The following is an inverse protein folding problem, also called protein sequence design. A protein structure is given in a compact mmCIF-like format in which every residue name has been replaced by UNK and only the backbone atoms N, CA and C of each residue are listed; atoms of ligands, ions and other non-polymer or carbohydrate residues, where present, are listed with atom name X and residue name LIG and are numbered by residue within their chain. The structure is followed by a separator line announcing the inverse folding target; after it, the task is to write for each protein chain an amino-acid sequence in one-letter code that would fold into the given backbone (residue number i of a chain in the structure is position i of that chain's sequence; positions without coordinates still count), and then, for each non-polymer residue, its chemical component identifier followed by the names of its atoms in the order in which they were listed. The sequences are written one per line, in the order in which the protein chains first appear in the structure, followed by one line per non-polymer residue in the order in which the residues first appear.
data_IF_369126443377
#
_entry.id   IF_369126443377
#
_cell.length_a   1.000
_cell.length_b   1.000
_cell.length_c   1.000
_cell.angle_alpha   90.00
_cell.angle_beta   90.00
_cell.angle_gamma   90.00
#
_symmetry.space_group_name_H-M   'P 1'
#
loop_
_entity.id
_entity.type
_entity.pdbx_description
1 polymer ?
#
# COMPACT_ATOMS: atom_id res chain seq x y z
N UNK A 1 26.10 -22.23 36.66
CA UNK A 1 25.34 -22.07 36.01
C UNK A 1 26.02 -21.57 34.40
N UNK A 2 24.97 -21.07 33.16
CA UNK A 2 25.37 -19.97 32.30
C UNK A 2 26.55 -20.35 31.46
N UNK A 3 26.14 -21.28 30.90
CA UNK A 3 26.72 -21.28 29.08
C UNK A 3 25.72 -21.15 28.10
N UNK A 4 25.71 -19.61 27.17
CA UNK A 4 25.97 -19.23 26.05
C UNK A 4 24.26 -19.37 25.31
N UNK A 5 23.61 -18.02 25.42
CA UNK A 5 22.50 -17.21 24.65
C UNK A 5 23.62 -17.25 23.70
N UNK A 6 23.18 -18.46 22.86
CA UNK A 6 23.33 -18.05 21.36
C UNK A 6 22.23 -17.62 20.27
N UNK A 7 21.97 -15.95 20.55
CA UNK A 7 21.25 -15.39 19.93
C UNK A 7 21.15 -15.92 18.19
N UNK A 8 20.87 -16.45 17.56
CA UNK A 8 19.77 -16.83 16.18
C UNK A 8 19.52 -15.32 15.94
N UNK A 9 20.50 -14.61 15.60
CA UNK A 9 20.02 -13.44 14.39
C UNK A 9 18.95 -14.07 13.28
N UNK A 10 17.96 -14.22 13.12
CA UNK A 10 17.34 -14.74 11.41
C UNK A 10 17.21 -13.66 11.26
N UNK A 11 17.97 -13.52 9.67
CA UNK A 11 18.01 -12.39 8.61
C UNK A 11 17.08 -13.01 7.87
N UNK A 12 15.72 -12.28 7.80
CA UNK A 12 14.36 -12.51 7.02
C UNK A 12 15.23 -11.91 5.52
N UNK A 13 15.43 -12.78 4.32
CA UNK A 13 15.57 -12.32 3.18
C UNK A 13 14.64 -12.12 2.89
N UNK A 14 14.53 -10.66 2.25
CA UNK A 14 13.31 -9.79 1.61
C UNK A 14 13.34 -10.49 0.18
N UNK A 15 12.54 -11.51 0.10
CA UNK A 15 12.15 -11.54 -1.53
C UNK A 15 12.49 -10.48 -2.35
N UNK A 16 12.82 -9.69 -2.76
CA UNK A 16 13.14 -8.70 -3.59
C UNK A 16 12.59 -9.43 -4.77
N UNK A 17 11.33 -10.53 -5.16
CA UNK A 17 10.75 -10.42 -6.80
C UNK A 17 10.83 -9.06 -7.39
N UNK A 18 11.64 -9.16 -8.67
CA UNK A 18 11.75 -8.55 -9.82
C UNK A 18 10.61 -8.09 -9.96
N UNK A 19 9.70 -6.97 -9.24
CA UNK A 19 8.39 -7.34 -9.23
C UNK A 19 8.04 -5.90 -10.40
N UNK A 20 7.38 -6.12 -11.25
CA UNK A 20 6.15 -4.83 -11.67
C UNK A 20 5.17 -4.93 -11.07
N UNK A 21 5.11 -3.05 -11.02
CA UNK A 21 3.75 -2.76 -10.18
C UNK A 21 2.53 -2.56 -11.52
N UNK A 22 1.17 -3.36 -10.86
CA UNK A 22 0.34 -3.14 -11.69
C UNK A 22 -0.74 -2.52 -10.69
N UNK A 23 -1.47 -1.21 -11.32
CA UNK A 23 -3.16 -1.48 -10.64
C UNK A 23 -3.77 -2.30 -10.78
N UNK A 24 -4.99 -3.10 -9.73
CA UNK A 24 -5.30 -4.27 -9.59
C UNK A 24 -6.61 -4.23 -8.76
N UNK A 25 -7.31 -4.84 -9.39
CA UNK A 25 -8.83 -5.15 -8.06
C UNK A 25 -9.35 -6.47 -8.66
N UNK A 26 -9.76 -7.77 -7.50
CA UNK A 26 -9.81 -8.48 -7.57
C UNK A 26 -9.40 -9.53 -8.23
N UNK A 27 -7.78 -9.11 -8.51
CA UNK A 27 -6.51 -9.62 -9.12
C UNK A 27 -7.10 -9.58 -10.87
N UNK A 28 -7.76 -8.52 -11.48
CA UNK A 28 -7.52 -7.80 -12.25
C UNK A 28 -6.56 -6.99 -12.70
N UNK A 29 -6.12 -6.94 -13.68
CA UNK A 29 -4.80 -5.60 -13.88
C UNK A 29 -4.97 -4.74 -14.75
N UNK A 30 -5.10 -3.90 -14.22
CA UNK A 30 -5.54 -2.06 -15.32
C UNK A 30 -4.41 -1.34 -15.57
N UNK A 31 -4.05 -1.26 -16.56
CA UNK A 31 -2.81 -1.05 -17.70
C UNK A 31 -3.19 0.34 -17.43
N UNK A 32 -4.37 0.85 -18.06
CA UNK A 32 -5.03 2.41 -18.23
C UNK A 32 -4.96 3.30 -16.91
N UNK A 33 -4.85 2.40 -15.27
CA UNK A 33 -4.44 3.29 -14.35
C UNK A 33 -3.22 2.48 -14.10
N UNK A 34 -2.23 1.76 -14.35
CA UNK A 34 -1.06 1.30 -13.99
C UNK A 34 0.33 2.57 -15.08
N UNK A 35 -0.11 3.00 -16.56
CA UNK A 35 0.53 3.40 -16.96
C UNK A 35 1.05 5.16 -16.66
N UNK A 36 -0.39 5.27 -16.44
CA UNK A 36 -0.19 7.24 -15.49
C UNK A 36 0.36 7.27 -14.18
N UNK A 37 -0.39 6.03 -13.42
CA UNK A 37 0.22 6.05 -11.71
C UNK A 37 2.19 5.93 -12.35
N UNK A 38 2.44 5.62 -13.07
CA UNK A 38 3.87 4.58 -13.14
C UNK A 38 4.77 6.22 -13.52
N UNK A 39 3.80 6.91 -15.13
CA UNK A 39 4.97 8.31 -15.30
C UNK A 39 5.02 9.36 -14.21
N UNK A 40 3.90 9.42 -13.55
CA UNK A 40 3.99 10.69 -12.70
C UNK A 40 4.81 10.24 -11.50
N UNK A 41 5.03 9.20 -11.26
CA UNK A 41 6.27 8.42 -10.43
C UNK A 41 8.03 9.00 -10.53
N UNK A 42 7.57 9.39 -12.66
CA UNK A 42 9.04 9.26 -13.34
C UNK A 42 9.67 7.77 -13.49
N UNK A 43 8.57 6.28 -13.45
CA UNK A 43 9.09 4.99 -13.33
C UNK A 43 8.92 4.58 -14.85
N UNK A 44 9.39 3.77 -15.48
CA UNK A 44 9.57 2.76 -16.21
C UNK A 44 7.98 2.02 -16.65
N UNK A 45 7.28 2.71 -17.20
CA UNK A 45 6.26 1.40 -17.96
C UNK A 45 6.88 0.96 -19.19
N UNK A 46 6.47 -0.59 -18.90
CA UNK A 46 7.47 -1.65 -20.41
C UNK A 46 5.48 -2.08 -20.35
N UNK A 47 5.01 -2.56 -21.24
CA UNK A 47 3.94 -3.57 -21.79
C UNK A 47 2.66 -2.83 -20.92
N UNK A 48 2.15 -3.16 -19.65
CA UNK A 48 1.46 -3.34 -18.88
C UNK A 48 1.64 -3.06 -17.67
N UNK A 49 3.25 -2.90 -17.80
CA UNK A 49 3.84 -2.92 -16.32
C UNK A 49 4.88 -2.00 -15.52
N UNK A 50 5.01 -1.65 -14.74
CA UNK A 50 5.68 -0.55 -13.99
C UNK A 50 6.58 -0.98 -13.20
N UNK A 51 8.11 -1.21 -13.60
CA UNK A 51 9.09 -1.56 -13.00
C UNK A 51 9.46 -1.22 -12.07
N UNK A 52 9.06 -2.00 -11.04
CA UNK A 52 9.08 -1.41 -9.24
C UNK A 52 10.59 -0.97 -8.66
N UNK A 53 11.55 -1.30 -9.62
CA UNK A 53 12.84 -0.87 -9.56
C UNK A 53 13.38 0.55 -9.33
N UNK A 54 12.08 1.39 -10.60
CA UNK A 54 12.67 2.45 -11.04
C UNK A 54 11.30 3.69 -10.06
N UNK A 55 10.62 2.96 -8.99
CA UNK A 55 9.63 3.76 -8.25
C UNK A 55 10.01 2.97 -7.04
N UNK A 56 10.98 3.06 -6.81
CA UNK A 56 11.03 1.95 -5.29
C UNK A 56 10.71 2.34 -4.12
N UNK A 57 11.23 3.80 -4.03
CA UNK A 57 11.23 4.66 -3.11
C UNK A 57 10.38 5.59 -3.74
N UNK A 58 8.69 5.44 -4.44
CA UNK A 58 7.54 5.90 -4.65
C UNK A 58 6.54 4.58 -4.36
N UNK A 59 6.58 3.52 -3.85
CA UNK A 59 5.39 2.70 -4.31
C UNK A 59 4.25 2.96 -3.00
N UNK A 60 4.66 3.68 -2.17
CA UNK A 60 3.69 4.03 -1.50
C UNK A 60 2.68 5.38 -1.84
N UNK A 61 3.09 5.96 -2.86
CA UNK A 61 2.65 7.19 -4.17
C UNK A 61 1.71 6.35 -4.89
N UNK A 62 2.76 5.24 -5.43
CA UNK A 62 2.04 4.43 -6.78
C UNK A 62 0.80 4.09 -6.13
N UNK A 63 1.00 3.27 -5.04
CA UNK A 63 -1.00 2.85 -4.56
C UNK A 63 -1.02 3.67 -4.35
N UNK A 64 -1.36 5.13 -4.02
CA UNK A 64 -2.27 6.04 -3.29
C UNK A 64 -2.69 6.45 -4.68
N UNK A 65 -1.73 6.84 -6.02
CA UNK A 65 -2.82 6.61 -7.34
C UNK A 65 -3.27 5.72 -7.47
N UNK A 66 -3.30 4.58 -7.70
CA UNK A 66 -3.82 3.45 -7.95
C UNK A 66 -5.38 3.91 -7.05
N UNK A 67 -5.34 3.98 -5.45
CA UNK A 67 -6.89 4.12 -5.77
C UNK A 67 -7.77 5.33 -5.32
N UNK A 68 -7.14 6.43 -6.33
CA UNK A 68 -7.72 7.30 -7.32
C UNK A 68 -8.45 7.06 -8.19
N UNK A 69 -8.47 5.66 -9.12
CA UNK A 69 -9.31 5.06 -9.94
C UNK A 69 -10.13 3.77 -9.76
N UNK A 70 -11.44 4.30 -9.88
CA UNK A 70 -12.46 3.48 -9.51
C UNK A 70 -12.97 2.47 -11.19
N UNK A 71 -13.27 1.12 -10.41
CA UNK A 71 -13.95 0.65 -10.84
C UNK A 71 -15.36 0.12 -10.40
N UNK A 72 -16.34 0.00 -11.06
CA UNK A 72 -17.96 0.16 -10.32
C UNK A 72 -17.36 0.33 -8.86
N UNK A 73 -17.46 2.09 -8.64
CA UNK A 73 -17.64 2.66 -6.98
C UNK A 73 -15.91 1.59 -6.15
N UNK A 74 -15.19 1.05 -6.63
CA UNK A 74 -14.32 0.30 -6.05
C UNK A 74 -13.16 0.67 -6.33
N UNK A 75 -12.11 1.28 -5.46
CA UNK A 75 -10.83 1.76 -5.44
C UNK A 75 -10.15 0.65 -6.13
N UNK A 76 -8.80 1.14 -6.81
CA UNK A 76 -7.61 -0.46 -7.51
C UNK A 76 -6.62 0.21 -6.33
N UNK A 77 -5.66 -1.12 -5.89
CA UNK A 77 -4.83 -1.40 -5.41
C UNK A 77 -3.86 -1.24 -6.26
N UNK A 78 -2.51 -1.64 -5.47
CA UNK A 78 -0.75 -2.12 -5.69
C UNK A 78 -1.15 -3.38 -5.74
N UNK A 79 -0.38 -4.00 -6.84
CA UNK A 79 -0.12 -5.29 -6.23
C UNK A 79 1.25 -5.38 -6.14
N UNK A 80 2.11 -4.42 -6.25
CA UNK A 80 3.20 -4.11 -5.53
C UNK A 80 3.40 -3.54 -3.80
N UNK A 81 3.97 -5.10 -3.29
CA UNK A 81 4.61 -4.79 -1.89
C UNK A 81 5.43 -3.45 -1.42
N UNK A 82 4.27 -2.52 -0.45
CA UNK A 82 5.14 -1.68 0.48
C UNK A 82 5.38 -1.94 2.00
N UNK A 83 6.61 -1.93 2.05
CA UNK A 83 6.40 -1.73 3.90
C UNK A 83 5.42 -0.56 3.96
N UNK A 84 4.35 -0.86 4.64
CA UNK A 84 3.09 0.00 4.83
C UNK A 84 3.82 -0.11 6.63
N UNK A 85 3.75 0.75 7.56
CA UNK A 85 3.39 0.66 9.10
C UNK A 85 2.23 -0.53 8.75
N UNK A 86 2.98 -2.13 9.45
CA UNK A 86 1.85 -2.95 9.79
C UNK A 86 0.82 -2.41 10.02
N UNK A 87 0.30 -2.95 9.34
CA UNK A 87 -1.41 -2.90 9.82
C UNK A 87 -1.96 -3.84 11.09
N UNK A 88 -1.03 -3.99 12.00
CA UNK A 88 -1.48 -4.60 13.50
C UNK A 88 -2.65 -3.82 14.15
N UNK A 89 -3.94 -4.40 13.40
CA UNK A 89 -4.78 -4.36 14.14
C UNK A 89 -5.50 -2.99 14.39
N UNK A 90 -6.40 -2.14 13.48
CA UNK A 90 -6.97 -1.25 14.36
C UNK A 90 -8.64 -1.70 13.77
N UNK A 91 -9.07 -3.03 14.13
CA UNK A 91 -9.87 -3.24 15.24
C UNK A 91 -9.70 -3.02 16.59
N UNK A 92 -10.31 -1.52 16.77
CA UNK A 92 -10.71 -0.53 18.12
C UNK A 92 -11.74 0.78 17.35
N UNK A 93 -12.37 0.61 16.79
CA UNK A 93 -12.90 2.22 16.68
C UNK A 93 -13.78 1.88 18.60
N UNK A 94 -13.04 2.18 19.56
CA UNK A 94 -13.63 2.85 20.61
C UNK A 94 -14.55 3.79 20.59
N UNK A 95 -15.62 3.90 21.17
CA UNK A 95 -16.62 4.75 20.52
C UNK A 95 -17.08 5.45 22.09
N UNK A 96 -16.01 6.60 22.30
CA UNK A 96 -16.33 7.49 23.64
C UNK A 96 -18.23 8.73 23.51
N UNK A 97 -18.87 7.29 24.46
CA UNK A 97 -20.16 8.02 24.63
C UNK A 97 -20.13 9.35 25.12
N UNK A 98 -20.49 10.48 24.07
CA UNK A 98 -21.08 11.56 24.76
C UNK A 98 -20.58 12.96 25.46
N UNK A 99 -20.67 14.02 24.46
CA UNK A 99 -21.39 14.93 25.41
C UNK A 99 -22.35 16.19 24.49
N UNK A 100 -23.78 16.53 24.84
CA UNK A 100 -24.50 17.25 23.81
C UNK A 100 -23.47 18.78 24.10
N UNK A 101 -23.88 19.27 23.25
CA UNK A 101 -24.86 20.69 22.62
C UNK A 101 -25.49 21.11 22.32
N UNK A 102 -26.47 21.59 22.93
CA UNK A 102 -28.13 22.53 23.18
C UNK A 102 -27.54 23.61 22.06
N UNK A 103 -28.14 23.46 20.71
CA UNK A 103 -28.27 24.73 20.07
C UNK A 103 -29.51 25.92 20.60
N UNK A 104 -29.46 26.98 21.44
CA UNK A 104 -29.98 27.75 21.81
C UNK A 104 -30.70 28.64 20.11
N UNK A 105 -31.04 28.72 19.86
CA UNK A 105 -31.87 29.41 18.64
C UNK A 105 -32.50 30.68 19.70
N UNK A 106 -31.70 32.18 19.23
CA UNK A 106 -32.84 33.41 19.47
C UNK A 106 -33.57 33.65 18.47
#
# INVERSE_FOLDING_TARGET
MQLSKLFFATIVAFASSSAACKCVINGGSHPEATGPCCQSLNGNFDGNDCAAGSISEHLSNFRACCHTWLLNNVPLTSDCDFPGPAVAELEKIDTPRGEGVAVQAK
#
